data_IF_712479985304
#
_entry.id   IF_712479985304
#
_cell.length_a   1.000
_cell.length_b   1.000
_cell.length_c   1.000
_cell.angle_alpha   90.00
_cell.angle_beta   90.00
_cell.angle_gamma   90.00
#
_symmetry.space_group_name_H-M   'P 1'
#
loop_
_entity.id
_entity.type
_entity.pdbx_description
1 polymer ?
#
# COMPACT_ATOMS: atom_id res chain seq x y z
N UNK A 1 10.78 21.18 7.48
CA UNK A 1 12.04 20.65 7.61
C UNK A 1 11.76 18.90 7.43
N UNK A 2 10.36 18.83 7.24
CA UNK A 2 9.96 17.27 7.25
C UNK A 2 9.07 16.92 6.59
N UNK A 3 9.21 17.22 5.10
CA UNK A 3 7.98 16.68 3.60
C UNK A 3 9.53 15.57 3.25
N UNK A 4 10.58 15.08 3.95
CA UNK A 4 11.39 13.82 3.25
C UNK A 4 11.34 12.78 3.72
N UNK A 5 10.94 13.33 5.42
CA UNK A 5 11.05 12.18 6.57
C UNK A 5 10.15 10.60 5.92
N UNK A 6 9.19 10.66 5.02
CA UNK A 6 8.17 9.90 4.12
C UNK A 6 8.92 8.95 3.05
N UNK A 7 10.07 9.42 2.32
CA UNK A 7 10.84 8.92 1.22
C UNK A 7 11.76 7.92 1.72
N UNK A 8 11.61 6.47 2.34
CA UNK A 8 12.61 5.93 2.61
C UNK A 8 13.12 5.41 1.16
N UNK A 9 13.91 5.01 1.53
CA UNK A 9 15.28 4.30 0.12
C UNK A 9 14.60 2.80 -0.28
N UNK A 10 14.41 2.60 -1.60
CA UNK A 10 13.73 1.41 -2.46
C UNK A 10 13.71 0.45 -0.97
N UNK A 11 15.36 0.01 -1.43
CA UNK A 11 15.32 -1.07 -0.61
C UNK A 11 15.51 -1.53 0.56
N UNK A 12 15.17 -0.28 1.64
CA UNK A 12 14.75 0.08 2.78
C UNK A 12 13.32 -0.80 2.84
N UNK A 13 12.36 -0.21 2.03
CA UNK A 13 10.94 -0.65 1.78
C UNK A 13 10.60 -1.66 1.11
N UNK A 14 11.82 -2.29 0.31
CA UNK A 14 11.43 -3.71 -0.03
C UNK A 14 11.86 -4.61 0.95
N UNK A 15 12.82 -4.13 1.93
CA UNK A 15 12.96 -5.00 2.73
C UNK A 15 11.71 -5.25 4.10
N UNK A 16 10.80 -4.07 4.09
CA UNK A 16 9.95 -4.22 5.32
C UNK A 16 8.51 -5.14 4.28
N UNK A 17 8.38 -4.91 3.23
CA UNK A 17 7.52 -5.61 2.62
C UNK A 17 7.55 -7.39 2.44
N UNK A 18 9.11 -7.76 2.14
CA UNK A 18 9.71 -8.86 2.20
C UNK A 18 9.86 -9.78 3.87
N UNK A 19 9.31 -8.68 5.07
CA UNK A 19 9.42 -8.99 6.35
C UNK A 19 8.28 -10.42 6.68
N UNK A 20 8.59 -11.42 7.02
CA UNK A 20 7.71 -12.36 7.84
C UNK A 20 6.62 -11.68 9.09
N UNK A 21 7.17 -10.40 9.48
CA UNK A 21 6.33 -10.09 10.44
C UNK A 21 4.90 -9.12 9.89
N UNK A 22 3.88 -9.38 9.85
CA UNK A 22 3.31 -8.17 9.13
C UNK A 22 2.92 -6.92 10.02
N UNK A 23 3.75 -6.64 10.90
CA UNK A 23 3.23 -5.28 11.77
C UNK A 23 4.71 -4.72 11.10
N UNK A 24 5.67 -5.50 10.64
CA UNK A 24 6.58 -4.63 9.57
C UNK A 24 6.75 -4.64 8.56
N UNK A 25 5.58 -5.27 7.57
CA UNK A 25 4.99 -5.05 6.27
C UNK A 25 3.99 -3.63 6.51
N UNK A 26 3.30 -3.09 7.07
CA UNK A 26 2.37 -2.54 7.74
C UNK A 26 3.55 -1.25 7.96
N UNK A 27 4.41 -1.19 8.09
CA UNK A 27 5.15 -0.07 8.34
C UNK A 27 5.46 0.23 7.09
N UNK A 28 6.12 -0.62 5.74
CA UNK A 28 6.07 -0.85 5.06
C UNK A 28 4.99 -0.63 3.62
N UNK A 29 3.85 -0.75 4.72
CA UNK A 29 2.53 0.10 3.61
C UNK A 29 2.25 1.57 4.02
N UNK A 30 2.94 1.71 4.69
CA UNK A 30 3.09 3.76 5.31
C UNK A 30 3.55 4.73 4.24
N UNK A 31 4.69 4.01 3.79
CA UNK A 31 5.61 4.46 3.09
C UNK A 31 4.74 5.23 1.08
N UNK A 32 6.51 5.78 0.85
CA UNK A 32 6.16 5.93 -0.83
C UNK A 32 6.53 4.82 -1.41
N UNK A 33 5.39 4.25 -2.11
CA UNK A 33 5.69 2.86 -3.00
C UNK A 33 5.71 2.74 -4.40
N UNK A 34 6.39 2.41 -4.88
CA UNK A 34 6.37 2.03 -6.15
C UNK A 34 4.79 1.02 -6.46
N UNK A 35 4.08 1.09 -7.70
CA UNK A 35 3.26 0.48 -7.99
C UNK A 35 3.30 -1.38 -8.09
N UNK A 36 4.48 -1.42 -8.23
CA UNK A 36 4.70 -2.86 -7.97
C UNK A 36 4.84 -3.62 -6.49
N UNK A 37 5.57 -2.81 -5.83
CA UNK A 37 5.63 -2.63 -4.22
C UNK A 37 3.89 -2.41 -3.22
N UNK A 38 3.36 -1.51 -4.15
CA UNK A 38 1.33 -1.38 -3.78
C UNK A 38 0.76 -3.04 -3.77
N UNK A 39 1.24 -3.17 -5.06
CA UNK A 39 0.76 -4.56 -5.42
C UNK A 39 0.76 -5.52 -4.91
N UNK A 40 2.07 -6.03 -4.37
CA UNK A 40 2.60 -6.74 -3.55
C UNK A 40 2.01 -6.78 -2.35
N UNK A 41 1.85 -5.79 -1.83
CA UNK A 41 1.06 -5.30 -0.12
C UNK A 41 -0.32 -5.53 -0.45
N UNK A 42 -1.26 -5.05 -1.54
CA UNK A 42 -2.50 -5.30 -2.14
C UNK A 42 -2.66 -6.76 -1.54
N UNK A 43 -1.64 -7.69 -2.31
CA UNK A 43 -1.80 -9.14 -1.78
C UNK A 43 -2.12 -9.70 -0.73
N UNK A 44 -1.64 -9.17 0.37
CA UNK A 44 -1.10 -9.31 1.59
C UNK A 44 -2.16 -10.51 2.17
N UNK A 45 -1.54 -11.18 3.41
CA UNK A 45 -3.34 -12.15 3.66
C UNK A 45 -3.40 -11.11 4.88
N UNK A 46 -2.61 -10.22 5.66
CA UNK A 46 -2.70 -9.30 6.93
C UNK A 46 -3.88 -8.15 5.86
N UNK A 47 -4.82 -8.36 6.81
CA UNK A 47 -6.35 -7.49 6.82
C UNK A 47 -5.13 -5.87 7.18
N UNK A 48 -4.87 -5.67 8.13
CA UNK A 48 -4.19 -4.69 8.84
C UNK A 48 -3.22 -3.85 7.94
N UNK A 49 -2.18 -4.89 7.08
CA UNK A 49 -1.18 -4.21 5.98
C UNK A 49 -2.51 -3.63 4.88
N UNK A 50 -3.39 -4.30 4.44
CA UNK A 50 -3.86 -3.90 2.83
C UNK A 50 -4.82 -3.03 3.27
N UNK A 51 -5.43 -2.89 4.51
CA UNK A 51 -6.16 -1.55 4.71
C UNK A 51 -5.45 -0.25 4.82
N UNK A 52 -4.28 -0.63 5.74
CA UNK A 52 -3.07 0.77 6.14
C UNK A 52 -2.90 1.14 4.41
N UNK A 53 -2.00 0.23 3.47
CA UNK A 53 -2.32 0.85 2.42
C UNK A 53 -3.23 1.45 1.63
N UNK A 54 -4.49 1.06 1.55
CA UNK A 54 -5.88 1.37 1.17
C UNK A 54 -5.96 3.31 1.65
N UNK A 55 -5.51 3.21 3.06
CA UNK A 55 -5.62 4.43 3.68
C UNK A 55 -4.91 5.52 3.15
N UNK A 56 -3.55 4.88 3.19
CA UNK A 56 -1.99 5.88 2.68
C UNK A 56 -2.49 6.36 0.91
N UNK A 57 -2.84 5.46 0.06
CA UNK A 57 -3.05 5.49 -0.91
C UNK A 57 -4.18 6.65 -1.35
N UNK A 58 -5.09 6.94 -0.67
CA UNK A 58 -6.28 7.92 -0.55
C UNK A 58 -5.70 9.25 -0.13
N UNK A 59 -5.30 9.04 1.09
CA UNK A 59 -4.56 10.15 1.85
C UNK A 59 -3.35 10.95 0.92
N UNK A 60 -2.65 9.72 0.10
CA UNK A 60 -1.52 10.43 -0.65
C UNK A 60 -2.22 11.36 -2.37
N UNK A 61 -2.93 10.46 -2.21
CA UNK A 61 -3.83 11.18 -3.64
C UNK A 61 -4.78 12.45 -3.62
N UNK A 62 -5.78 12.35 -2.37
CA UNK A 62 -5.67 13.20 -1.88
C UNK A 62 -5.25 14.89 -1.80
N UNK A 63 -3.78 14.66 -1.36
CA UNK A 63 -2.58 15.71 -1.37
C UNK A 63 -1.92 15.31 -2.31
N UNK A 64 -2.36 15.12 -3.37
CA UNK A 64 -1.54 15.54 -4.61
C UNK A 64 -0.12 14.86 -4.79
N UNK A 65 0.04 13.58 -3.20
CA UNK A 65 1.85 13.76 -3.16
C UNK A 65 1.87 12.21 -3.73
N UNK A 66 1.48 11.33 -4.90
CA UNK A 66 2.22 10.34 -5.35
C UNK A 66 3.61 10.60 -5.84
N UNK A 67 4.65 10.43 -5.43
CA UNK A 67 5.88 10.56 -5.75
C UNK A 67 6.22 9.83 -6.42
N UNK A 68 6.01 8.30 -6.13
CA UNK A 68 6.85 7.08 -6.96
C UNK A 68 5.60 6.43 -7.73
N UNK A 69 4.43 6.71 -7.84
CA UNK A 69 3.68 6.20 -8.42
C UNK A 69 2.61 7.65 -9.11
N UNK A 70 1.94 7.23 -10.73
CA UNK A 70 1.00 7.83 -11.21
C UNK A 70 -0.34 7.91 -10.57
N UNK A 71 -1.62 9.11 -10.65
CA UNK A 71 -2.72 8.79 -9.95
C UNK A 71 -3.48 7.22 -10.51
N UNK A 72 -3.16 7.25 -11.88
CA UNK A 72 -3.68 5.96 -12.53
C UNK A 72 -2.81 5.00 -12.14
N UNK A 73 -1.69 4.56 -11.23
CA UNK A 73 -1.07 3.16 -10.83
C UNK A 73 -1.86 3.03 -9.28
N UNK A 74 -2.17 4.36 -9.08
CA UNK A 74 -2.78 4.07 -7.91
C UNK A 74 -4.37 3.81 -7.87
N UNK A 75 -4.90 3.99 -8.61
CA UNK A 75 -6.54 3.73 -9.32
C UNK A 75 -6.47 2.53 -9.19
N UNK A 76 -5.33 1.49 -10.37
CA UNK A 76 -5.47 0.09 -10.37
C UNK A 76 -5.55 -0.53 -9.15
N UNK A 77 -4.45 0.52 -8.02
CA UNK A 77 -4.80 -0.49 -6.94
C UNK A 77 -5.90 -0.51 -6.59
N UNK A 78 -6.37 0.69 -5.97
CA UNK A 78 -8.08 1.17 -5.59
C UNK A 78 -8.79 0.23 -5.93
N UNK A 79 -9.26 -0.11 -7.28
CA UNK A 79 -9.96 -1.26 -7.98
C UNK A 79 -9.64 -3.02 -7.63
N UNK A 80 -8.40 -2.93 -7.56
CA UNK A 80 -8.01 -4.57 -7.43
C UNK A 80 -8.36 -4.19 -5.78
N UNK A 81 -8.70 -3.47 -4.86
CA UNK A 81 -8.45 -3.41 -3.44
C UNK A 81 -9.90 -3.92 -3.22
N UNK A 82 -10.70 -2.95 -4.30
CA UNK A 82 -12.40 -2.88 -3.81
C UNK A 82 -12.74 -4.44 -4.40
N UNK A 83 -12.49 -4.97 -5.73
CA UNK A 83 -12.89 -6.31 -6.06
C UNK A 83 -12.22 -7.34 -5.16
N UNK A 84 -11.57 -7.20 -4.01
CA UNK A 84 -10.55 -7.92 -3.49
C UNK A 84 -11.30 -8.31 -2.18
N UNK A 85 -12.31 -7.18 -1.74
CA UNK A 85 -12.79 -7.05 -0.55
C UNK A 85 -14.55 -7.63 -0.96
N UNK A 86 -14.97 -6.98 -2.01
CA UNK A 86 -15.94 -7.64 -2.60
C UNK A 86 -16.06 -9.16 -2.40
N UNK A 87 -15.71 -9.82 -2.94
CA UNK A 87 -15.00 -11.41 -3.22
C UNK A 87 -14.87 -12.10 -2.05
N UNK A 88 -14.36 -11.18 -0.83
CA UNK A 88 -13.82 -12.08 0.11
C UNK A 88 -15.21 -12.17 1.44
N UNK A 89 -16.16 -10.95 1.10
CA UNK A 89 -17.67 -10.96 2.07
C UNK A 89 -18.51 -11.92 1.30
N UNK A 90 -18.30 -11.90 -0.42
CA UNK A 90 -19.50 -12.95 -0.89
C UNK A 90 -18.85 -14.07 -0.55
N UNK A 91 -17.67 -14.85 -0.02
CA UNK A 91 -17.58 -16.16 0.31
C UNK A 91 -17.65 -16.52 2.13
N UNK A 92 -18.17 -15.48 2.70
CA UNK A 92 -18.41 -15.32 4.27
C UNK A 92 -20.18 -15.80 4.13
N UNK A 93 -20.91 -15.60 3.04
CA UNK A 93 -22.28 -15.92 3.18
C UNK A 93 -22.33 -17.04 2.86
#
# INVERSE_FOLDING_TARGET
LYKDAWLLPESIIDGYIRSDDPTIRQVGAGGQLTYNQAMQLAKDSSKNVVTNLAFKLAEMKHHGQLLRMTPQESDKIAVYLYQKFENDDIQRE
#
